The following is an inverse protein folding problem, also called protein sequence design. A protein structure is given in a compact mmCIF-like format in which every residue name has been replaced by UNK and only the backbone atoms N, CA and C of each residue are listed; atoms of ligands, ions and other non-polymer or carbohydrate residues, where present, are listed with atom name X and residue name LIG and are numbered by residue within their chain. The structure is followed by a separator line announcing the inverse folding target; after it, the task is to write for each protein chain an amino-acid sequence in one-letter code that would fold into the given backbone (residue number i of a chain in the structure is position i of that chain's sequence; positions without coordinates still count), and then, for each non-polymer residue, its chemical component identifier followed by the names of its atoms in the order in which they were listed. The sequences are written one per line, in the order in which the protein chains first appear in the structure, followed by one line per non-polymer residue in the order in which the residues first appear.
data_IF_838373383588
#
_entry.id   IF_838373383588
#
_cell.length_a   1.000
_cell.length_b   1.000
_cell.length_c   1.000
_cell.angle_alpha   90.00
_cell.angle_beta   90.00
_cell.angle_gamma   90.00
#
_symmetry.space_group_name_H-M   'P 1'
#
loop_
_entity.id
_entity.type
_entity.pdbx_description
1 polymer ?
#
# COMPACT_ATOMS: atom_id res chain seq x y z
N UNK A 1 17.58 -6.87 -13.89
CA UNK A 1 18.61 -5.28 -12.92
C UNK A 1 18.82 -5.35 -11.45
N UNK A 2 19.39 -4.75 -11.42
CA UNK A 2 20.14 -5.23 -9.86
C UNK A 2 19.21 -4.74 -8.52
N UNK A 3 19.16 -5.46 -7.64
CA UNK A 3 18.32 -5.15 -6.64
C UNK A 3 18.79 -3.81 -5.92
N UNK A 4 17.78 -3.02 -5.31
CA UNK A 4 18.36 -1.75 -3.81
C UNK A 4 18.44 -2.43 -2.80
N UNK A 5 20.36 -1.92 -2.43
CA UNK A 5 20.50 -2.85 -1.17
C UNK A 5 20.67 -1.19 -0.82
N UNK A 6 21.20 -1.38 0.75
CA UNK A 6 21.49 -1.02 1.98
C UNK A 6 23.03 -0.28 2.47
N UNK A 7 24.09 -0.54 1.32
CA UNK A 7 25.06 -0.51 1.42
C UNK A 7 25.56 0.57 1.06
N UNK A 8 24.92 1.65 0.47
CA UNK A 8 25.45 2.96 0.13
C UNK A 8 25.48 4.06 1.05
N UNK A 9 26.23 4.57 1.76
CA UNK A 9 26.02 6.12 2.35
C UNK A 9 25.54 6.94 1.89
N UNK A 10 24.37 7.58 2.45
CA UNK A 10 23.92 8.76 1.48
C UNK A 10 22.44 8.31 0.63
N UNK A 11 22.28 7.08 0.65
CA UNK A 11 20.78 6.65 0.30
C UNK A 11 19.84 6.46 1.22
N UNK A 12 18.41 6.50 0.45
CA UNK A 12 17.26 6.08 1.52
C UNK A 12 17.41 5.17 1.82
N UNK A 13 17.55 3.59 1.50
CA UNK A 13 17.93 2.52 2.48
C UNK A 13 19.15 2.32 3.57
N UNK A 14 19.81 3.42 3.37
CA UNK A 14 21.07 3.58 4.17
C UNK A 14 20.14 4.37 5.25
N UNK A 15 20.15 5.60 4.99
CA UNK A 15 19.35 6.33 6.27
C UNK A 15 18.37 5.16 6.92
N UNK A 16 17.69 4.51 6.43
CA UNK A 16 16.26 4.10 7.20
C UNK A 16 17.11 2.95 8.26
N UNK A 17 18.36 2.48 7.89
CA UNK A 17 18.91 1.75 9.25
C UNK A 17 20.23 2.42 10.24
N UNK A 18 20.22 3.05 9.58
CA UNK A 18 21.16 4.87 10.47
C UNK A 18 20.83 5.40 11.01
N UNK A 19 19.20 6.17 11.12
CA UNK A 19 18.74 7.16 11.73
C UNK A 19 17.32 6.67 11.56
N UNK A 20 16.59 6.34 10.98
CA UNK A 20 14.90 6.38 10.75
C UNK A 20 15.18 5.10 12.05
N UNK A 21 15.43 3.44 11.75
CA UNK A 21 15.13 3.10 12.85
C UNK A 21 16.11 2.97 14.05
N UNK A 22 16.75 3.91 14.41
CA UNK A 22 17.35 3.88 15.96
C UNK A 22 16.24 5.03 16.57
N UNK A 23 15.43 6.39 15.51
CA UNK A 23 14.92 6.65 16.15
C UNK A 23 13.37 6.29 16.31
N UNK A 24 12.96 5.71 15.10
CA UNK A 24 11.64 4.37 15.62
C UNK A 24 11.99 3.92 16.81
N UNK A 25 12.67 3.11 16.98
CA UNK A 25 13.28 2.25 18.53
C UNK A 25 13.30 2.99 19.21
N UNK A 26 14.55 4.06 19.81
CA UNK A 26 13.86 5.59 20.94
C UNK A 26 12.33 5.83 21.11
N UNK A 27 11.47 6.38 19.85
CA UNK A 27 10.28 5.92 20.34
C UNK A 27 9.38 5.25 21.01
N UNK A 28 10.03 3.67 20.05
CA UNK A 28 8.90 2.73 20.99
C UNK A 28 9.37 2.16 22.04
N UNK A 29 10.60 2.73 22.51
CA UNK A 29 10.89 2.38 24.08
C UNK A 29 10.64 3.48 25.10
N UNK A 30 10.38 4.51 24.54
CA UNK A 30 9.73 5.46 25.24
C UNK A 30 7.98 5.76 25.54
N UNK A 31 7.36 4.85 24.40
CA UNK A 31 6.00 5.22 24.32
C UNK A 31 5.47 3.87 25.22
N UNK A 32 6.62 2.33 25.10
CA UNK A 32 6.03 1.24 25.95
C UNK A 32 6.33 0.51 27.33
N UNK A 33 6.24 0.29 28.43
CA UNK A 33 6.92 -0.07 29.18
C UNK A 33 7.16 -1.26 29.26
N UNK A 34 8.49 -1.76 27.77
CA UNK A 34 9.21 -2.62 27.84
C UNK A 34 10.29 -3.52 29.13
N UNK A 35 10.48 -4.54 29.87
CA UNK A 35 11.26 -5.07 30.45
C UNK A 35 12.57 -4.97 29.98
N UNK A 36 13.52 -5.06 30.96
CA UNK A 36 14.67 -4.92 30.46
C UNK A 36 15.40 -6.24 29.55
N UNK A 37 14.75 -7.41 29.33
CA UNK A 37 15.19 -8.31 28.49
C UNK A 37 14.45 -7.74 26.78
N UNK A 38 13.62 -7.10 26.74
CA UNK A 38 13.10 -6.86 25.42
C UNK A 38 13.75 -5.74 24.97
N UNK A 39 14.48 -4.93 26.18
CA UNK A 39 14.95 -3.31 25.36
C UNK A 39 16.63 -4.32 24.96
N UNK A 40 16.78 -4.93 25.83
CA UNK A 40 18.07 -6.01 25.06
C UNK A 40 18.15 -6.37 24.14
N UNK A 41 17.02 -7.34 23.38
CA UNK A 41 16.73 -7.90 22.27
C UNK A 41 16.26 -7.24 20.69
N UNK A 42 15.41 -5.82 21.39
CA UNK A 42 15.37 -4.81 20.58
C UNK A 42 17.25 -4.00 20.10
N UNK A 43 17.93 -3.63 21.19
CA UNK A 43 19.17 -3.65 21.34
C UNK A 43 20.37 -4.19 20.14
N UNK A 44 20.78 -5.30 20.48
CA UNK A 44 20.70 -6.80 19.83
C UNK A 44 20.19 -6.18 18.07
N UNK A 45 18.67 -6.20 18.12
CA UNK A 45 18.02 -6.35 16.75
C UNK A 45 18.86 -5.10 15.73
N UNK A 46 18.76 -3.89 16.20
CA UNK A 46 19.49 -2.78 16.56
C UNK A 46 20.56 -2.82 15.51
N UNK A 47 21.44 -3.64 16.08
CA UNK A 47 22.91 -3.89 16.09
C UNK A 47 23.07 -4.73 14.65
N UNK A 48 22.26 -5.71 15.20
CA UNK A 48 22.12 -7.36 13.63
C UNK A 48 21.95 -6.08 12.39
N UNK A 49 21.21 -5.19 12.48
CA UNK A 49 20.56 -4.51 10.90
C UNK A 49 21.79 -3.64 10.23
N UNK A 50 23.09 -3.74 11.25
CA UNK A 50 24.43 -2.61 10.72
C UNK A 50 25.01 -3.68 10.29
N UNK A 51 24.93 -4.94 10.31
CA UNK A 51 26.01 -5.95 9.57
C UNK A 51 26.27 -6.24 8.16
N UNK A 52 27.25 -6.75 7.84
CA UNK A 52 27.75 -6.81 6.32
C UNK A 52 26.77 -7.10 4.99
N UNK A 53 25.84 -8.91 6.30
CA UNK A 53 25.32 -9.58 5.24
C UNK A 53 23.54 -8.86 5.56
N UNK A 54 23.23 -7.87 5.98
CA UNK A 54 22.01 -7.12 6.84
C UNK A 54 21.86 -6.43 5.36
N UNK A 55 22.97 -5.34 5.24
CA UNK A 55 23.09 -4.13 4.22
C UNK A 55 23.57 -4.78 3.09
N UNK A 56 23.70 -5.66 2.62
CA UNK A 56 24.24 -6.67 1.44
C UNK A 56 22.67 -7.70 0.78
N UNK A 57 21.51 -7.70 1.93
CA UNK A 57 20.33 -7.99 1.26
C UNK A 57 19.41 -7.18 0.20
N UNK A 58 19.10 -7.66 -0.85
CA UNK A 58 17.89 -6.45 -1.04
C UNK A 58 16.72 -5.74 -0.35
N UNK A 59 16.87 -4.87 -0.29
CA UNK A 59 16.53 -3.66 0.94
C UNK A 59 14.72 -4.03 1.37
N UNK A 60 13.81 -4.38 0.16
CA UNK A 60 12.82 -4.55 0.45
C UNK A 60 12.59 -5.87 1.33
N UNK A 61 13.45 -6.94 0.82
CA UNK A 61 13.38 -8.13 1.83
C UNK A 61 13.68 -8.12 3.15
N UNK A 62 15.06 -6.94 3.86
CA UNK A 62 15.49 -6.56 4.88
C UNK A 62 14.74 -5.78 5.96
N UNK A 63 14.27 -5.11 4.56
CA UNK A 63 13.32 -4.15 5.41
C UNK A 63 11.69 -5.33 6.56
N UNK A 64 11.67 -5.49 5.20
CA UNK A 64 10.59 -6.58 5.77
C UNK A 64 10.35 -7.79 6.67
N UNK A 65 11.83 -8.05 6.62
CA UNK A 65 12.24 -9.51 7.59
C UNK A 65 12.41 -8.37 8.92
N UNK A 66 12.97 -7.50 8.92
CA UNK A 66 13.42 -6.46 10.27
C UNK A 66 11.98 -5.97 11.40
N UNK A 67 10.78 -5.89 10.25
CA UNK A 67 9.51 -5.24 11.10
C UNK A 67 9.16 -7.12 11.80
N UNK A 68 8.92 -8.29 11.15
CA UNK A 68 8.73 -9.26 11.48
C UNK A 68 10.01 -10.09 12.44
N UNK A 69 10.99 -9.74 12.64
CA UNK A 69 11.89 -9.62 14.11
C UNK A 69 11.45 -8.53 15.47
N UNK A 70 11.42 -7.88 14.63
CA UNK A 70 10.94 -6.54 15.84
C UNK A 70 9.79 -7.01 16.57
N UNK A 71 8.67 -7.60 15.90
CA UNK A 71 7.67 -8.51 16.28
C UNK A 71 8.08 -9.46 17.25
N UNK A 72 9.11 -10.13 17.19
CA UNK A 72 9.35 -11.63 17.44
C UNK A 72 9.90 -10.79 19.04
N UNK A 73 10.78 -9.93 18.74
CA UNK A 73 11.95 -9.69 19.79
C UNK A 73 10.74 -9.20 21.00
N UNK A 74 9.63 -8.02 20.51
CA UNK A 74 8.90 -8.08 21.54
C UNK A 74 7.95 -9.29 22.51
N UNK A 75 7.90 -10.21 21.58
CA UNK A 75 6.89 -11.33 21.95
C UNK A 75 5.59 -11.43 21.24
N UNK A 76 4.98 -10.89 20.41
CA UNK A 76 4.28 -10.50 19.51
C UNK A 76 3.25 -11.73 19.15
N UNK A 77 4.51 -12.81 18.86
CA UNK A 77 3.81 -14.49 18.43
C UNK A 77 4.20 -15.13 19.41
N UNK A 78 4.13 -15.08 20.79
CA UNK A 78 4.05 -16.02 21.60
C UNK A 78 2.91 -15.71 22.11
N UNK A 79 1.60 -17.07 22.33
CA UNK A 79 0.41 -16.95 22.75
C UNK A 79 -0.22 -16.76 24.01
N UNK A 80 1.25 -16.87 25.10
CA UNK A 80 0.47 -16.52 26.08
C UNK A 80 1.58 -15.67 27.03
N UNK A 81 2.22 -14.74 25.98
CA UNK A 81 3.11 -13.53 26.60
C UNK A 81 2.33 -12.05 26.36
N UNK A 82 2.81 -11.56 27.59
CA UNK A 82 1.81 -9.93 27.76
C UNK A 82 2.01 -9.17 26.70
N UNK A 83 2.76 -9.43 25.63
CA UNK A 83 2.36 -8.36 24.09
C UNK A 83 1.80 -9.72 23.04
N UNK A 84 1.60 -10.42 23.00
CA UNK A 84 0.74 -11.63 22.39
C UNK A 84 -0.14 -10.78 21.48
N UNK A 85 0.00 -10.34 19.87
CA UNK A 85 -1.09 -9.67 19.49
C UNK A 85 -0.93 -8.61 19.22
N UNK A 86 -0.11 -7.85 20.30
CA UNK A 86 -0.09 -6.74 20.48
C UNK A 86 0.17 -5.53 19.34
N UNK A 87 -0.34 -4.63 19.07
CA UNK A 87 0.32 -3.67 17.78
C UNK A 87 1.33 -2.57 18.73
N UNK A 88 2.60 -2.13 19.01
CA UNK A 88 3.65 -1.48 19.21
C UNK A 88 3.15 -0.37 18.53
N UNK A 89 2.66 -0.03 17.24
CA UNK A 89 2.61 1.29 16.52
C UNK A 89 1.24 2.28 16.72
N UNK A 90 0.26 1.09 17.39
CA UNK A 90 -0.90 2.09 17.39
C UNK A 90 -1.38 2.97 18.27
N UNK A 91 -0.56 3.44 19.17
CA UNK A 91 -0.46 5.08 19.46
C UNK A 91 -0.15 6.05 18.29
N UNK A 92 0.61 5.64 17.62
CA UNK A 92 0.77 6.56 16.43
C UNK A 92 0.21 6.56 15.54
N UNK A 93 -0.47 5.25 14.65
CA UNK A 93 -1.86 5.44 14.15
C UNK A 93 -3.37 5.93 14.50
N UNK A 94 -3.64 5.91 16.26
CA UNK A 94 -4.51 6.58 16.94
C UNK A 94 -4.12 8.15 16.96
N UNK A 95 -2.89 8.46 16.76
CA UNK A 95 -2.81 9.98 17.25
C UNK A 95 -2.87 10.31 15.48
N UNK A 96 -2.79 9.78 14.65
CA UNK A 96 -3.14 10.14 13.20
C UNK A 96 -4.44 10.40 12.85
N UNK A 97 -5.05 9.50 13.42
CA UNK A 97 -6.78 9.32 13.19
C UNK A 97 -7.30 10.33 13.89
N UNK A 98 -7.04 10.74 15.24
CA UNK A 98 -7.80 11.70 16.06
C UNK A 98 -6.99 12.70 15.81
N UNK A 99 -5.99 13.40 15.09
CA UNK A 99 -5.65 14.32 14.12
C UNK A 99 -7.15 14.88 13.15
N UNK A 100 -7.35 13.47 12.29
CA UNK A 100 -8.30 13.66 11.22
C UNK A 100 -9.07 14.69 10.92
N UNK A 101 -9.21 15.66 9.79
CA UNK A 101 -10.98 16.50 9.95
C UNK A 101 -11.78 15.20 9.66
N UNK A 102 -13.00 15.06 10.08
CA UNK A 102 -13.93 14.50 10.05
C UNK A 102 -15.38 14.94 9.16
N UNK A 103 -15.06 16.39 8.69
CA UNK A 103 -15.81 16.96 8.32
C UNK A 103 -15.70 16.55 6.39
N UNK A 104 -16.13 15.62 5.96
CA UNK A 104 -15.91 15.39 4.81
C UNK A 104 -16.44 16.07 3.35
N UNK A 105 -15.92 16.56 2.74
CA UNK A 105 -16.25 17.57 2.08
C UNK A 105 -17.07 16.56 0.79
N UNK A 106 -17.81 17.49 -0.50
CA UNK A 106 -18.39 16.79 -1.86
C UNK A 106 -17.00 16.80 -2.70
N UNK A 107 -16.76 15.95 -2.59
CA UNK A 107 -15.62 15.71 -3.77
C UNK A 107 -15.99 14.81 -5.12
N UNK A 108 -15.39 15.51 -6.52
CA UNK A 108 -15.97 14.63 -7.54
C UNK A 108 -14.98 13.36 -7.38
N UNK A 109 -15.16 12.28 -8.56
CA UNK A 109 -14.87 10.97 -8.48
C UNK A 109 -13.05 11.25 -8.39
N UNK A 110 -12.52 12.25 -8.95
CA UNK A 110 -10.81 12.73 -9.64
C UNK A 110 -10.80 13.04 -8.51
N UNK A 111 -11.21 13.89 -7.25
CA UNK A 111 -10.58 14.67 -6.12
C UNK A 111 -10.89 13.14 -5.00
N UNK A 112 -11.51 12.57 -5.03
CA UNK A 112 -11.43 11.16 -4.14
C UNK A 112 -10.20 10.28 -4.51
N UNK A 113 -10.40 9.81 -5.45
CA UNK A 113 -8.89 9.22 -6.56
C UNK A 113 -7.56 9.87 -5.88
N UNK A 114 -7.52 11.19 -6.21
CA UNK A 114 -6.28 12.19 -5.84
C UNK A 114 -6.42 12.38 -4.05
N UNK A 115 -7.27 12.13 -3.45
CA UNK A 115 -8.00 12.33 -1.52
C UNK A 115 -7.15 10.90 -1.15
N UNK A 116 -7.22 9.64 -1.83
CA UNK A 116 -7.03 8.71 -1.62
C UNK A 116 -4.84 8.52 -1.59
N UNK A 117 -4.71 9.38 -3.24
CA UNK A 117 -3.24 9.09 -2.87
C UNK A 117 -2.50 9.36 -2.09
N UNK A 118 -3.04 11.04 -1.62
CA UNK A 118 -2.75 11.92 -1.11
C UNK A 118 -2.84 11.94 0.73
N UNK A 119 -3.93 11.23 1.29
CA UNK A 119 -4.41 10.96 2.38
C UNK A 119 -3.44 10.99 3.34
N UNK A 120 -2.05 10.77 3.53
CA UNK A 120 -0.96 11.37 4.31
C UNK A 120 -0.66 12.34 4.54
N UNK A 121 -0.62 13.27 3.48
CA UNK A 121 -0.19 14.51 3.56
C UNK A 121 -1.40 15.67 3.28
N UNK A 122 -2.40 15.61 3.59
CA UNK A 122 -3.69 16.51 3.65
C UNK A 122 -3.66 17.17 5.05
N UNK A 123 -2.30 17.17 5.86
CA UNK A 123 -2.17 17.76 7.22
C UNK A 123 -1.25 18.88 6.45
N UNK A 124 -0.33 18.67 5.80
CA UNK A 124 0.43 19.96 4.69
C UNK A 124 -0.86 20.62 4.02
N UNK A 125 -1.16 21.45 5.00
CA UNK A 125 -2.49 22.26 4.52
C UNK A 125 -2.39 23.01 3.47
N UNK A 126 -3.63 23.44 2.79
CA UNK A 126 -4.06 24.12 2.93
C UNK A 126 -3.95 24.61 0.92
N UNK A 127 -3.58 23.65 0.29
CA UNK A 127 -2.90 24.10 -1.19
C UNK A 127 -4.38 24.04 -2.05
N UNK A 128 -5.44 24.33 -1.50
CA UNK A 128 -6.33 24.48 -2.54
C UNK A 128 -6.41 26.33 -2.73
N UNK A 129 -4.99 27.08 -1.96
CA UNK A 129 -4.90 28.35 -1.84
C UNK A 129 -3.61 28.51 -2.61
N UNK A 130 -2.44 27.42 -3.27
CA UNK A 130 -1.60 27.87 -4.15
C UNK A 130 -2.42 27.90 -5.45
N UNK A 131 -1.82 28.55 -6.35
CA UNK A 131 -2.02 28.21 -7.90
C UNK A 131 -1.99 27.22 -8.49
N UNK A 132 -1.37 26.53 -8.00
CA UNK A 132 -0.69 24.88 -8.38
C UNK A 132 -1.15 23.52 -7.24
N UNK A 133 -2.66 23.01 -8.17
CA UNK A 133 -3.15 22.10 -6.83
C UNK A 133 -2.36 20.56 -7.04
N UNK A 134 -2.47 19.95 -6.34
CA UNK A 134 -2.28 18.60 -5.86
C UNK A 134 -2.33 17.91 -6.75
N UNK A 135 -2.61 17.69 -8.37
CA UNK A 135 -2.15 17.29 -9.45
C UNK A 135 -0.86 17.76 -10.03
N UNK A 136 -0.81 18.52 -10.15
CA UNK A 136 0.73 19.59 -10.44
C UNK A 136 1.76 18.92 -9.56
N UNK A 137 1.61 18.45 -8.54
CA UNK A 137 2.52 17.49 -8.25
C UNK A 137 3.16 16.10 -8.15
N UNK A 138 1.95 15.59 -9.14
CA UNK A 138 2.29 14.22 -10.15
C UNK A 138 2.96 14.15 -10.96
N UNK A 139 4.14 13.21 -11.42
CA UNK A 139 5.25 13.13 -11.79
C UNK A 139 5.18 12.09 -13.15
N UNK A 140 3.58 11.53 -12.37
CA UNK A 140 2.98 10.46 -13.55
C UNK A 140 1.48 10.61 -13.69
N UNK A 141 0.69 11.50 -14.40
CA UNK A 141 -0.64 11.13 -14.24
C UNK A 141 -1.60 10.42 -15.24
N UNK A 142 -1.90 9.36 -14.62
CA UNK A 142 -3.05 8.30 -15.08
C UNK A 142 -4.58 8.40 -14.73
N UNK A 143 -4.59 9.35 -13.89
CA UNK A 143 -6.26 9.81 -13.44
C UNK A 143 -7.18 9.44 -14.19
N UNK A 144 -7.65 10.11 -14.94
CA UNK A 144 -8.46 9.26 -16.01
C UNK A 144 -8.80 8.16 -16.48
N UNK A 145 -7.41 7.41 -16.42
CA UNK A 145 -6.94 6.36 -17.23
C UNK A 145 -7.59 5.18 -15.81
N UNK A 146 -7.53 5.76 -14.21
CA UNK A 146 -7.63 4.93 -13.17
C UNK A 146 -9.31 5.01 -13.03
N UNK A 147 -10.01 6.07 -13.47
CA UNK A 147 -11.49 6.65 -13.61
C UNK A 147 -11.61 5.00 -14.16
N UNK A 148 -11.36 5.52 -15.18
CA UNK A 148 -11.51 4.52 -16.45
C UNK A 148 -11.66 2.69 -16.23
N UNK A 149 -10.86 2.60 -15.77
CA UNK A 149 -10.99 1.14 -16.07
C UNK A 149 -11.70 0.75 -14.05
N UNK A 150 -11.84 1.52 -13.19
CA UNK A 150 -12.88 1.39 -12.10
C UNK A 150 -13.97 1.85 -11.79
N UNK A 151 -14.40 2.37 -12.45
CA UNK A 151 -16.12 2.42 -13.42
C UNK A 151 -16.76 1.55 -13.56
N UNK A 152 -17.85 1.26 -12.76
CA UNK A 152 -18.70 -0.14 -13.71
C UNK A 152 -17.60 -1.23 -13.78
N UNK A 153 -16.43 -1.53 -12.89
CA UNK A 153 -16.01 -2.67 -12.69
C UNK A 153 -16.67 -3.55 -11.68
N UNK A 154 -16.59 -4.79 -12.06
CA UNK A 154 -17.50 -5.85 -10.82
C UNK A 154 -16.79 -5.98 -9.82
N UNK A 155 -15.55 -6.06 -9.70
CA UNK A 155 -14.71 -6.54 -8.81
C UNK A 155 -13.37 -6.04 -8.37
N UNK A 156 -13.34 -5.27 -6.89
CA UNK A 156 -12.64 -4.11 -7.33
C UNK A 156 -11.81 -4.49 -6.07
N UNK A 157 -10.17 -5.13 -5.68
CA UNK A 157 -9.25 -5.18 -4.87
C UNK A 157 -8.44 -4.04 -4.37
N UNK A 158 -8.82 -3.09 -3.34
CA UNK A 158 -8.03 -2.19 -2.73
C UNK A 158 -7.19 -2.74 -1.75
N UNK A 159 -5.57 -2.36 -1.99
CA UNK A 159 -4.47 -3.21 -1.02
C UNK A 159 -4.68 -1.56 -0.37
N UNK A 160 -4.20 -1.80 1.02
CA UNK A 160 -4.37 -0.38 1.68
C UNK A 160 -2.84 -0.91 2.44
N UNK A 161 -2.43 0.62 1.91
CA UNK A 161 -0.97 1.45 3.26
C UNK A 161 -1.60 1.62 4.32
N UNK A 162 -1.51 2.77 4.59
CA UNK A 162 -1.26 3.61 6.10
C UNK A 162 -3.05 3.53 6.66
N UNK A 163 -2.76 3.43 7.91
CA UNK A 163 -4.06 3.37 8.74
C UNK A 163 -4.44 4.80 8.90
N UNK A 164 -5.32 5.31 9.80
CA UNK A 164 -5.12 6.88 9.94
C UNK A 164 -6.17 7.45 8.73
N UNK A 165 -5.61 8.71 8.71
CA UNK A 165 -5.71 9.62 7.65
C UNK A 165 -6.20 8.91 6.00
N UNK A 166 -4.78 8.07 5.61
CA UNK A 166 -5.08 7.75 4.89
C UNK A 166 -6.18 6.56 4.46
N UNK A 167 -6.13 5.98 5.20
CA UNK A 167 -7.48 4.78 5.25
C UNK A 167 -8.75 5.56 5.31
N UNK A 168 -8.92 6.53 5.92
CA UNK A 168 -10.10 7.82 5.98
C UNK A 168 -10.54 7.94 4.67
N UNK A 169 -9.14 8.20 3.61
CA UNK A 169 -9.41 8.84 2.54
C UNK A 169 -9.97 7.36 1.61
N UNK A 170 -9.30 6.43 1.95
CA UNK A 170 -9.63 5.11 1.04
C UNK A 170 -10.82 4.92 1.13
N UNK A 171 -11.49 4.90 2.51
CA UNK A 171 -12.93 4.65 2.55
C UNK A 171 -13.83 5.49 2.01
N UNK A 172 -13.13 7.01 1.71
CA UNK A 172 -14.24 7.91 0.82
C UNK A 172 -14.31 7.23 -0.42
N UNK A 173 -13.06 6.61 -1.33
CA UNK A 173 -12.98 5.88 -2.62
C UNK A 173 -13.99 4.91 -2.79
N UNK A 174 -13.81 3.68 -1.45
CA UNK A 174 -14.74 2.67 -1.30
C UNK A 174 -16.46 2.95 -1.02
N UNK A 175 -16.84 3.82 -0.52
CA UNK A 175 -18.22 4.24 -0.52
C UNK A 175 -18.34 4.98 -2.02
N UNK A 176 -17.62 5.57 -2.41
CA UNK A 176 -18.15 6.06 -3.79
C UNK A 176 -17.95 4.93 -5.17
N UNK A 177 -17.33 4.02 -4.90
CA UNK A 177 -17.30 2.99 -5.86
C UNK A 177 -18.62 2.22 -5.96
N UNK A 178 -18.71 1.61 -4.67
CA UNK A 178 -20.12 1.41 -4.13
C UNK A 178 -21.31 1.86 -4.41
N UNK A 179 -21.08 3.18 -4.13
CA UNK A 179 -22.69 3.53 -4.17
C UNK A 179 -22.52 4.83 -5.57
N UNK A 180 -21.96 5.20 -6.33
CA UNK A 180 -22.18 5.86 -7.54
C UNK A 180 -20.86 5.51 -8.53
N UNK A 181 -19.82 4.22 -8.23
CA UNK A 181 -18.73 3.91 -9.59
C UNK A 181 -19.41 2.69 -10.12
N UNK A 182 -20.98 1.85 -9.65
CA UNK A 182 -21.35 1.38 -10.22
C UNK A 182 -20.63 -0.21 -9.98
N UNK A 183 -20.01 -0.24 -8.85
CA UNK A 183 -18.84 -1.20 -8.43
C UNK A 183 -19.77 -2.54 -7.84
N UNK A 184 -19.90 -3.78 -7.96
CA UNK A 184 -20.65 -4.57 -7.27
C UNK A 184 -20.36 -5.24 -5.80
N UNK A 185 -18.73 -5.22 -5.73
CA UNK A 185 -18.11 -5.75 -5.01
C UNK A 185 -16.59 -4.91 -4.76
N UNK A 186 -16.31 -4.38 -3.52
CA UNK A 186 -15.11 -3.74 -3.11
C UNK A 186 -14.11 -4.68 -2.13
N UNK A 187 -13.39 -5.66 -1.85
CA UNK A 187 -12.35 -6.20 -1.54
C UNK A 187 -11.37 -5.29 -0.31
N UNK A 188 -11.09 -4.99 0.35
CA UNK A 188 -9.57 -4.28 0.81
C UNK A 188 -9.06 -4.77 2.07
N UNK A 189 -8.26 -5.25 1.39
CA UNK A 189 -6.84 -6.22 1.77
C UNK A 189 -5.80 -5.63 2.76
N UNK A 190 -5.69 -5.57 4.02
CA UNK A 190 -5.25 -5.16 4.92
C UNK A 190 -4.15 -5.92 5.61
N UNK A 191 -3.29 -5.65 6.29
CA UNK A 191 -1.93 -6.48 6.67
C UNK A 191 -2.63 -7.39 7.86
N UNK A 192 -2.13 -8.06 7.81
CA UNK A 192 -2.49 -9.14 8.84
C UNK A 192 -2.54 -9.43 10.48
N UNK A 193 -1.31 -7.98 10.65
CA UNK A 193 -0.55 -7.59 11.98
C UNK A 193 0.18 -6.58 11.65
N UNK A 194 0.95 -5.60 12.79
CA UNK A 194 1.17 -4.46 12.64
C UNK A 194 2.60 -4.94 11.86
N UNK A 195 2.63 -3.49 10.65
CA UNK A 195 3.61 -3.52 9.85
C UNK A 195 4.32 -2.38 9.56
N UNK A 196 5.31 -1.87 9.24
CA UNK A 196 5.88 -0.85 7.99
C UNK A 196 5.30 0.58 8.89
N UNK A 197 5.59 0.04 10.59
CA UNK A 197 4.50 1.60 11.62
C UNK A 197 3.41 1.83 11.37
N UNK A 198 3.06 2.32 10.30
CA UNK A 198 1.66 2.96 9.98
C UNK A 198 0.77 2.14 9.51
N UNK A 199 1.17 0.77 8.83
CA UNK A 199 0.45 -0.53 7.67
C UNK A 199 -0.98 -0.41 8.45
N UNK A 200 -1.99 -0.29 7.80
CA UNK A 200 -3.65 -0.78 7.89
C UNK A 200 -3.85 -2.08 8.54
N UNK A 201 -4.22 -2.26 9.47
CA UNK A 201 -4.55 -3.80 9.92
C UNK A 201 -6.54 -3.85 10.29
N UNK A 202 -6.91 -4.82 10.36
CA UNK A 202 -8.31 -4.63 10.58
C UNK A 202 -8.92 -3.84 11.95
N UNK A 203 -7.93 -3.87 12.87
CA UNK A 203 -8.59 -2.69 13.98
C UNK A 203 -8.27 -1.97 13.93
N UNK A 204 -7.43 -0.73 12.54
CA UNK A 204 -7.25 -0.28 12.17
C UNK A 204 -8.40 0.78 11.45
N UNK A 205 -8.76 -0.01 10.58
CA UNK A 205 -10.32 -0.23 9.89
C UNK A 205 -11.10 -0.18 10.52
N UNK A 206 -11.24 -0.68 11.85
CA UNK A 206 -12.74 -1.04 12.25
C UNK A 206 -12.78 0.61 13.86
N UNK A 207 -11.46 0.91 13.98
CA UNK A 207 -11.34 2.60 14.01
C UNK A 207 -11.93 3.47 13.61
N UNK A 208 -11.01 3.61 12.15
CA UNK A 208 -11.97 4.61 11.08
C UNK A 208 -13.29 4.81 11.04
N UNK A 209 -13.99 3.52 11.29
CA UNK A 209 -15.41 3.32 10.64
C UNK A 209 -16.07 3.80 12.11
N UNK A 210 -15.61 3.18 13.17
CA UNK A 210 -16.26 3.91 14.61
C UNK A 210 -16.19 5.28 14.30
N UNK A 211 -14.72 6.61 14.35
CA UNK A 211 -14.54 7.64 14.00
C UNK A 211 -15.57 8.35 13.13
N UNK A 212 -15.42 7.72 12.21
CA UNK A 212 -16.73 8.35 10.74
C UNK A 212 -18.04 7.80 11.43
N UNK A 213 -18.51 7.12 11.82
CA UNK A 213 -19.75 6.86 12.47
C UNK A 213 -20.04 7.56 13.62
N UNK A 214 -19.17 8.21 14.39
CA UNK A 214 -19.62 9.09 15.78
C UNK A 214 -19.38 10.77 15.30
N UNK A 215 -18.86 10.90 14.14
CA UNK A 215 -18.45 12.37 13.76
C UNK A 215 -19.66 13.72 13.33
N UNK A 216 -20.71 12.86 13.19
CA UNK A 216 -22.07 13.20 12.05
C UNK A 216 -21.92 13.34 10.89
N UNK A 217 -22.68 14.32 9.97
CA UNK A 217 -23.01 15.23 8.69
C UNK A 217 -22.80 13.83 7.70
N UNK A 218 -22.16 14.05 6.58
CA UNK A 218 -21.72 13.22 5.59
C UNK A 218 -20.46 12.10 6.03
N UNK A 219 -19.95 12.09 7.06
CA UNK A 219 -19.18 11.31 7.43
C UNK A 219 -20.13 9.99 8.31
N UNK A 220 -21.07 10.15 9.11
CA UNK A 220 -21.96 9.28 9.77
C UNK A 220 -22.50 8.68 8.62
N UNK A 221 -22.94 9.27 7.26
CA UNK A 221 -23.60 8.85 6.43
C UNK A 221 -22.44 8.03 5.73
N UNK A 222 -21.73 7.93 5.66
CA UNK A 222 -20.33 6.87 4.56
C UNK A 222 -20.18 5.93 5.35
N UNK A 223 -19.94 6.01 6.85
CA UNK A 223 -20.13 5.13 7.76
C UNK A 223 -21.29 3.33 7.18
N UNK A 224 -22.37 4.11 7.70
CA UNK A 224 -23.72 3.87 7.40
C UNK A 224 -23.93 2.68 6.21
N UNK A 225 -22.95 3.67 4.99
CA UNK A 225 -23.71 2.93 3.69
C UNK A 225 -22.15 1.92 3.45
N UNK A 226 -21.35 1.79 3.91
CA UNK A 226 -19.99 1.09 4.52
C UNK A 226 -20.75 -0.09 5.40
N UNK A 227 -21.17 0.08 6.11
CA UNK A 227 -21.59 -0.87 7.28
C UNK A 227 -22.89 -1.85 6.52
N UNK A 228 -23.54 -0.91 5.64
CA UNK A 228 -24.89 -1.86 4.70
C UNK A 228 -24.05 -2.43 3.81
N UNK A 229 -23.19 -2.12 2.97
CA UNK A 229 -22.74 -2.90 2.20
C UNK A 229 -22.14 -3.84 2.28
N UNK A 230 -21.38 -3.83 3.47
CA UNK A 230 -20.82 -4.98 4.44
C UNK A 230 -21.76 -6.08 4.68
N UNK A 231 -22.68 -5.79 5.19
CA UNK A 231 -23.89 -6.73 5.54
C UNK A 231 -24.70 -7.83 4.24
N UNK A 232 -23.85 -6.43 3.14
CA UNK A 232 -24.74 -7.38 1.90
C UNK A 232 -23.91 -8.02 0.89
N UNK A 233 -22.59 -8.09 1.67
CA UNK A 233 -21.41 -8.36 1.14
C UNK A 233 -20.65 -7.89 -0.08
N UNK A 234 -20.98 -6.83 0.02
CA UNK A 234 -20.74 -6.00 -1.42
C UNK A 234 -19.21 -5.10 -0.72
N UNK A 235 -19.27 -4.89 0.75
CA UNK A 235 -17.91 -4.42 1.00
C UNK A 235 -17.24 -5.31 1.95
N UNK A 236 -15.85 -6.26 1.61
CA UNK A 236 -15.26 -7.57 1.91
C UNK A 236 -14.11 -6.53 2.44
N UNK A 237 -13.49 -7.30 3.35
CA UNK A 237 -12.49 -7.03 4.49
C UNK A 237 -11.47 -8.95 4.24
N UNK A 238 -10.61 -8.05 3.76
CA UNK A 238 -9.77 -9.42 3.47
C UNK A 238 -7.86 -9.61 4.30
N UNK A 239 -7.37 -10.08 4.91
CA UNK A 239 -5.78 -10.42 5.36
C UNK A 239 -5.33 -11.84 4.31
N UNK A 240 -4.35 -11.68 4.41
CA UNK A 240 -3.31 -12.90 3.94
C UNK A 240 -1.88 -12.24 4.02
N UNK A 241 -1.06 -13.73 4.86
CA UNK A 241 0.06 -13.55 5.43
C UNK A 241 1.52 -12.73 3.60
N UNK A 242 0.61 -13.43 3.22
CA UNK A 242 1.72 -12.45 1.88
C UNK A 242 1.91 -10.74 1.81
N UNK A 243 0.83 -10.35 2.44
CA UNK A 243 1.15 -8.85 2.67
C UNK A 243 1.83 -7.47 3.72
N UNK A 244 2.67 -9.14 4.88
CA UNK A 244 3.95 -8.62 5.37
C UNK A 244 5.23 -10.13 4.90
N UNK A 245 5.12 -10.71 3.82
CA UNK A 245 6.22 -11.10 3.26
C UNK A 245 7.27 -10.45 2.60
N UNK A 246 8.44 -10.86 2.71
CA UNK A 246 9.63 -10.41 1.86
C UNK A 246 9.57 -10.39 0.71
N UNK A 247 8.27 -9.97 0.00
CA UNK A 247 8.35 -10.86 -1.72
C UNK A 247 7.85 -9.57 -2.45
N UNK A 248 8.34 -9.54 -3.45
CA UNK A 248 7.35 -8.73 -4.55
C UNK A 248 6.11 -9.25 -4.97
N UNK A 249 5.35 -8.60 -5.61
CA UNK A 249 3.82 -9.29 -6.14
C UNK A 249 3.74 -10.13 -7.22
N UNK A 250 5.83 -10.37 -7.91
CA UNK A 250 5.84 -11.04 -8.70
C UNK A 250 5.86 -13.05 -8.57
N UNK A 251 6.06 -12.94 -7.27
CA UNK A 251 5.59 -14.20 -6.17
C UNK A 251 4.34 -14.31 -5.48
N UNK A 252 3.65 -13.25 -5.49
CA UNK A 252 2.31 -13.35 -4.93
C UNK A 252 1.50 -14.62 -5.45
N UNK A 253 0.92 -15.61 -4.42
CA UNK A 253 -0.19 -16.84 -4.70
C UNK A 253 -1.12 -16.37 -5.58
N UNK A 254 -1.60 -17.25 -5.88
CA UNK A 254 -2.63 -16.96 -6.91
C UNK A 254 -3.65 -16.60 -6.38
N UNK A 255 -3.78 -17.08 -4.80
CA UNK A 255 -5.58 -16.59 -4.27
C UNK A 255 -4.94 -14.96 -3.25
N UNK A 256 -4.52 -14.58 -3.58
CA UNK A 256 -3.93 -13.29 -2.79
C UNK A 256 -4.53 -12.60 -2.90
N UNK A 257 -5.45 -12.04 -4.40
CA UNK A 257 -6.37 -11.30 -4.86
C UNK A 257 -7.57 -11.97 -5.08
N UNK A 258 -7.97 -13.06 -5.14
CA UNK A 258 -9.21 -13.61 -5.56
C UNK A 258 -9.22 -13.72 -7.22
N UNK A 259 -10.43 -12.86 -6.97
CA UNK A 259 -11.15 -12.40 -8.62
C UNK A 259 -11.60 -11.01 -9.05
N UNK A 260 -10.70 -10.62 -8.47
CA UNK A 260 -10.53 -9.19 -8.71
C UNK A 260 -10.66 -8.17 -10.02
N UNK A 261 -10.82 -8.13 -10.74
CA UNK A 261 -11.04 -7.46 -11.96
C UNK A 261 -10.46 -6.41 -11.86
N UNK A 262 -10.16 -5.24 -11.13
CA UNK A 262 -9.05 -4.05 -10.90
C UNK A 262 -8.41 -3.92 -9.61
N UNK A 263 -7.32 -4.22 -9.46
CA UNK A 263 -6.46 -3.88 -8.48
C UNK A 263 -5.90 -2.71 -8.06
N UNK A 264 -5.96 -1.82 -6.88
CA UNK A 264 -5.67 -0.67 -6.44
C UNK A 264 -4.83 -0.66 -5.44
N UNK A 265 -3.57 -0.19 -6.00
CA UNK A 265 -2.42 -0.37 -4.64
C UNK A 265 -1.48 0.73 -4.24
N UNK A 266 -2.27 1.27 -3.30
CA UNK A 266 -2.18 2.39 -2.07
C UNK A 266 -0.30 2.41 -1.67
N UNK A 267 0.16 3.75 -1.99
CA UNK A 267 1.48 3.60 -1.23
C UNK A 267 2.91 2.95 -2.08
N UNK A 268 3.56 3.88 -1.28
CA UNK A 268 5.07 3.25 -1.70
C UNK A 268 5.82 2.09 -1.34
N UNK A 269 4.99 1.26 -0.38
CA UNK A 269 5.99 -0.14 -0.19
C UNK A 269 4.92 -1.24 -1.58
N UNK A 270 3.74 -0.86 -1.31
CA UNK A 270 3.04 -1.68 -2.21
C UNK A 270 2.97 -1.01 -3.82
N UNK A 271 3.86 -0.29 -3.67
CA UNK A 271 4.82 0.37 -5.89
C UNK A 271 5.58 -0.54 -5.81
N UNK A 272 6.96 0.03 -4.66
CA UNK A 272 8.03 -1.08 -4.25
C UNK A 272 7.77 -2.66 -4.88
N UNK A 273 6.81 -3.08 -4.33
CA UNK A 273 6.18 -4.79 -4.62
C UNK A 273 6.15 -4.81 -5.92
N UNK A 274 5.81 -4.00 -6.34
CA UNK A 274 4.69 -4.48 -7.81
C UNK A 274 6.56 -4.34 -8.80
N UNK A 275 6.76 -3.92 -8.57
CA UNK A 275 8.01 -3.52 -9.36
C UNK A 275 9.69 -3.94 -9.11
N UNK A 276 9.41 -4.78 -7.91
CA UNK A 276 10.43 -5.53 -7.75
C UNK A 276 11.75 -4.67 -6.83
N UNK A 277 11.50 -3.54 -6.26
CA UNK A 277 12.13 -2.64 -5.71
C UNK A 277 13.89 -2.70 -6.08
N UNK A 278 13.85 -2.85 -8.10
CA UNK A 278 15.36 -2.82 -8.58
C UNK A 278 15.71 -1.30 -9.26
N UNK A 279 16.78 -1.44 -9.29
CA UNK A 279 17.25 -0.06 -10.05
C UNK A 279 16.96 0.42 -11.41
N UNK A 280 15.50 0.63 -11.87
CA UNK A 280 14.84 0.54 -13.01
C UNK A 280 15.61 2.00 -14.03
N UNK A 281 15.71 1.61 -14.79
CA UNK A 281 15.37 3.44 -15.66
C UNK A 281 14.78 3.81 -15.48
N UNK A 282 14.42 4.84 -15.23
CA UNK A 282 12.77 5.90 -14.89
C UNK A 282 11.87 5.86 -16.17
N UNK A 283 12.37 5.83 -17.37
CA UNK A 283 12.23 5.25 -18.82
C UNK A 283 11.13 4.12 -19.07
N UNK A 284 11.85 2.89 -18.32
CA UNK A 284 11.11 1.43 -17.79
C UNK A 284 9.41 1.51 -18.24
N UNK A 285 9.10 1.22 -19.14
CA UNK A 285 7.67 0.94 -18.99
C UNK A 285 6.68 0.31 -18.31
N UNK A 286 6.11 1.19 -17.20
CA UNK A 286 5.43 0.38 -15.82
C UNK A 286 4.63 -1.35 -16.01
N UNK A 287 4.34 -1.11 -17.20
CA UNK A 287 3.28 -2.27 -17.93
C UNK A 287 4.43 -3.37 -18.02
N UNK A 288 5.50 -3.07 -17.87
CA UNK A 288 6.59 -4.33 -18.16
C UNK A 288 7.23 -4.89 -17.07
N UNK A 289 7.69 -3.86 -15.91
CA UNK A 289 7.72 -4.22 -14.20
C UNK A 289 6.35 -4.84 -13.43
N UNK A 290 5.23 -4.79 -14.05
CA UNK A 290 4.72 -5.27 -12.31
C UNK A 290 4.02 -6.99 -13.25
N UNK A 291 3.72 -7.72 -12.41
CA UNK A 291 3.25 -9.34 -12.19
C UNK A 291 2.08 -9.35 -13.67
N UNK A 292 2.28 -10.25 -14.07
CA UNK A 292 1.27 -10.49 -15.07
C UNK A 292 -0.34 -11.13 -14.27
N UNK A 293 -0.93 -9.99 -14.01
CA UNK A 293 -2.60 -10.35 -12.95
C UNK A 293 -3.36 -10.13 -14.06
N UNK A 294 -4.13 -11.30 -13.65
CA UNK A 294 -5.51 -11.61 -14.39
C UNK A 294 -6.86 -10.22 -14.34
N UNK A 295 -6.24 -8.90 -13.52
CA UNK A 295 -6.59 -8.15 -13.33
C UNK A 295 -6.17 -6.60 -14.19
N UNK A 296 -6.84 -5.49 -14.32
CA UNK A 296 -6.27 -3.82 -14.59
C UNK A 296 -5.17 -3.72 -13.03
N UNK A 297 -4.53 -3.09 -13.02
CA UNK A 297 -3.70 -2.28 -11.93
C UNK A 297 -3.75 -0.80 -12.21
N UNK A 298 -3.80 -0.60 -10.90
CA UNK A 298 -4.33 1.48 -10.71
C UNK A 298 -3.07 1.13 -9.25
N UNK A 299 -2.17 1.71 -9.71
CA UNK A 299 -1.02 2.17 -8.57
C UNK A 299 -1.17 3.90 -7.99
N UNK A 300 -1.96 3.76 -6.80
CA UNK A 300 -1.04 5.27 -6.30
C UNK A 300 -0.44 5.14 -5.23
N UNK A 301 0.84 6.26 -5.76
CA UNK A 301 1.27 6.80 -5.23
C UNK A 301 2.26 7.58 -4.36
N UNK A 302 2.22 8.24 -3.33
CA UNK A 302 3.07 8.89 -2.87
C UNK A 302 4.68 8.82 -2.85
N UNK A 303 5.48 9.11 -3.86
CA UNK A 303 7.09 8.64 -3.55
C UNK A 303 7.58 9.04 -2.58
N UNK A 304 8.20 7.86 -2.20
CA UNK A 304 9.05 8.01 -0.93
C UNK A 304 10.10 7.16 -0.96
N UNK A 305 10.04 6.87 -1.98
CA UNK A 305 11.59 5.76 -2.62
C UNK A 305 12.30 5.74 -3.97
N UNK A 306 13.59 5.45 -4.00
CA UNK A 306 14.41 5.37 -5.45
C UNK A 306 13.79 4.69 -6.48
N UNK A 307 13.04 4.37 -6.37
CA UNK A 307 12.47 3.11 -7.68
C UNK A 307 11.02 3.74 -7.93
N UNK A 308 11.36 4.25 -9.58
CA UNK A 308 10.30 4.69 -10.29
C UNK A 308 10.42 4.52 -11.69
N UNK A 309 9.18 4.14 -12.82
CA UNK A 309 9.33 3.72 -13.63
C UNK A 309 8.01 4.13 -14.57
N UNK A 310 8.47 4.24 -15.36
CA UNK A 310 6.93 4.96 -16.63
C UNK A 310 7.40 6.43 -16.76
N UNK A 311 8.42 7.16 -16.00
CA UNK A 311 8.31 8.55 -16.04
C UNK A 311 9.05 9.04 -17.47
N UNK A 312 8.23 10.00 -18.37
CA UNK A 312 9.40 10.81 -19.27
C UNK A 312 10.64 11.58 -18.32
N UNK A 313 11.92 11.46 -18.88
CA UNK A 313 12.93 11.37 -18.25
C UNK A 313 13.14 13.50 -18.15
N UNK A 314 12.02 13.86 -19.25
CA UNK A 314 12.27 15.11 -20.01
C UNK A 314 11.47 15.78 -18.98
N UNK A 315 10.39 15.37 -18.32
CA UNK A 315 9.27 15.66 -17.48
C UNK A 315 9.75 15.79 -16.15
N UNK A 316 10.86 15.64 -15.58
CA UNK A 316 11.43 15.47 -14.64
C UNK A 316 12.98 16.31 -14.20
N UNK A 317 13.07 16.86 -15.20
CA UNK A 317 14.88 17.25 -15.59
C UNK A 317 15.07 18.81 -14.30
N UNK A 318 13.71 19.19 -13.90
CA UNK A 318 13.89 20.49 -13.53
C UNK A 318 13.65 20.53 -11.89
N UNK A 319 13.60 18.85 -11.71
CA UNK A 319 13.66 18.23 -10.27
C UNK A 319 14.60 17.89 -9.74
N UNK A 320 15.44 18.66 -8.71
CA UNK A 320 16.92 18.63 -8.08
C UNK A 320 16.14 17.72 -6.74
N UNK A 321 17.86 17.05 -6.43
CA UNK A 321 17.78 16.36 -4.93
C UNK A 321 16.78 15.33 -4.45
N UNK A 322 16.15 15.35 -3.87
CA UNK A 322 15.07 14.13 -3.00
C UNK A 322 13.88 14.40 -3.11
N UNK A 323 13.51 14.69 -4.52
CA UNK A 323 12.04 14.80 -4.74
C UNK A 323 11.35 12.93 -4.63
N UNK A 324 12.24 11.90 -4.93
CA UNK A 324 11.51 11.02 -5.23
C UNK A 324 11.47 10.30 -4.20
N UNK A 325 12.10 10.59 -2.87
CA UNK A 325 11.87 10.37 -1.39
C UNK A 325 11.54 11.04 -0.36
N UNK A 326 10.97 12.25 -0.98
CA UNK A 326 10.93 13.42 0.35
C UNK A 326 9.21 13.48 0.63
N UNK A 327 8.24 12.67 -0.12
CA UNK A 327 7.02 12.66 -0.13
C UNK A 327 6.33 13.63 -0.65
N UNK A 328 6.80 14.45 -1.19
CA UNK A 328 6.26 15.86 -1.97
C UNK A 328 5.51 15.33 -3.24
N UNK A 329 5.96 14.43 -4.17
CA UNK A 329 5.77 14.17 -5.39
C UNK A 329 4.53 12.65 -5.78
N UNK A 330 3.96 12.52 -6.53
CA UNK A 330 3.00 11.43 -6.80
C UNK A 330 2.93 10.38 -7.99
N UNK A 331 2.40 9.49 -7.81
CA UNK A 331 2.15 8.84 -9.24
C UNK A 331 0.55 8.16 -9.38
N UNK A 332 -0.06 8.26 -10.26
CA UNK A 332 -1.24 8.07 -10.57
C UNK A 332 -0.78 6.83 -12.07
N UNK A 333 -0.67 5.77 -11.96
CA UNK A 333 -0.21 4.72 -13.05
C UNK A 333 -1.25 3.22 -13.01
N UNK A 334 -1.45 3.39 -14.50
CA UNK A 334 -2.30 2.29 -14.68
C UNK A 334 -2.10 1.25 -15.64
N UNK A 335 -2.68 -0.37 -15.48
CA UNK A 335 -2.20 -0.79 -16.56
C UNK A 335 -3.54 -1.77 -16.67
N UNK A 336 -3.91 -1.70 -18.09
CA UNK A 336 -5.18 -2.17 -18.22
C UNK A 336 -5.19 -3.55 -18.58
N UNK A 337 -6.37 -4.31 -17.97
CA UNK A 337 -6.23 -6.00 -18.44
C UNK A 337 -6.02 -6.23 -19.54
N UNK A 338 -5.41 -7.31 -19.80
CA UNK A 338 -4.80 -7.61 -20.95
C UNK A 338 -6.22 -8.17 -21.70
N UNK A 339 -6.66 -7.63 -22.87
CA UNK A 339 -7.70 -8.12 -24.09
C UNK A 339 -7.85 -9.71 -23.83
N UNK A 340 -9.07 -10.44 -23.60
CA UNK A 340 -9.09 -11.78 -22.98
C UNK A 340 -8.67 -11.92 -24.85
N UNK A 341 -7.61 -12.92 -24.76
CA UNK A 341 -6.93 -13.65 -25.98
C UNK A 341 -8.10 -14.66 -26.51
N UNK A 342 -8.37 -14.65 -28.21
CA UNK A 342 -9.62 -15.61 -28.84
C UNK A 342 -8.93 -16.90 -27.92
N UNK A 343 -10.70 -17.64 -27.30
CA UNK A 343 -10.56 -18.50 -26.46
C UNK A 343 -10.21 -19.92 -27.96
N UNK A 344 -9.03 -20.45 -27.27
CA UNK A 344 -8.32 -21.78 -28.49
C UNK A 344 -9.92 -22.33 -28.72
N UNK A 345 -10.07 -22.99 -30.08
CA UNK A 345 -10.67 -23.71 -30.71
C UNK A 345 -10.48 -24.68 -29.82
N UNK A 346 -12.14 -25.30 -28.96
CA UNK A 346 -12.49 -26.57 -28.58
C UNK A 346 -12.34 -27.51 -29.16
N UNK A 347 -10.71 -28.68 -29.25
CA UNK A 347 -10.20 -29.42 -28.96
C UNK A 347 -11.30 -30.49 -29.56
N UNK A 348 -11.77 -30.46 -31.15
CA UNK A 348 -12.89 -31.73 -31.52
C UNK A 348 -12.24 -33.33 -30.77
N UNK A 349 -13.54 -34.06 -31.21
CA UNK A 349 -12.80 -35.36 -30.35
C UNK A 349 -11.98 -36.31 -31.86
N UNK A 350 -10.84 -36.56 -31.24
CA UNK A 350 -9.91 -37.24 -31.65
C UNK A 350 -10.52 -38.42 -32.26
N UNK A 351 -10.71 -39.02 -33.50
CA UNK A 351 -11.19 -40.08 -34.28
C UNK A 351 -9.62 -40.79 -33.65
N UNK A 352 -10.21 -42.49 -33.77
CA UNK A 352 -9.22 -42.86 -33.41
C UNK A 352 -8.66 -43.69 -34.83
N UNK A 353 -7.51 -43.42 -34.78
CA UNK A 353 -7.00 -44.22 -36.34
C UNK A 353 -7.03 -45.47 -36.22
N UNK A 354 -6.53 -46.58 -37.56
CA UNK A 354 -6.62 -47.35 -37.85
C UNK A 354 -5.82 -48.20 -37.74
N UNK A 355 -5.48 -49.49 -36.64
CA UNK A 355 -4.40 -50.16 -36.34
C UNK A 355 -3.82 -50.89 -37.79
N UNK A 356 -2.83 -50.73 -38.02
CA UNK A 356 -1.78 -51.25 -38.94
C UNK A 356 -1.14 -52.62 -38.50
N UNK A 357 -1.48 -53.92 -39.08
CA UNK A 357 -0.97 -55.41 -38.72
C UNK A 357 0.11 -55.27 -39.98
#
# INVERSE_FOLDING_TARGET
MEPILSNVPGTLPWHVWHERHPAMFASLVEAHPFPPSTRTALDELLHETLTPEWLGTPFLAAESVFYRRLLEAIGYFTPDGPWAGFDLFAFLKDADLASASLDLPDLTPAERLLAALWGNQADLGFQLGSAIGPAAHLVVDQTDDALSVLTGAPRVGLVADNAGKELLADLGLVDWLLAGGGVDEVTVHLKPHPYYVSDATTTDLVKCLRALASAGGRATDLATRLHTAAAEGRFVVATHPFFCAPLPFHEAPPDLFGAADVLVFKGDLNYRRLVGDLRWPIATPFASTVPPLDAAIVALRTLKSDVLVGVDENSVTDLEGDWRVNGRYGSVQVVSRPAAGPTPPASGPVSPSPGRG
#
